data_IF_423785656310
#
_entry.id   IF_423785656310
#
_cell.length_a   1.000
_cell.length_b   1.000
_cell.length_c   1.000
_cell.angle_alpha   90.00
_cell.angle_beta   90.00
_cell.angle_gamma   90.00
#
_symmetry.space_group_name_H-M   'P 1'
#
loop_
_entity.id
_entity.type
_entity.pdbx_description
1 polymer ?
#
# COMPACT_ATOMS: atom_id res chain seq x y z
N UNK A 1 16.77 -8.37 24.26
CA UNK A 1 16.49 -8.43 23.06
C UNK A 1 14.52 -8.02 23.39
N UNK A 2 13.90 -7.94 24.62
CA UNK A 2 12.91 -7.65 24.78
C UNK A 2 12.54 -6.14 24.42
N UNK A 3 13.79 -5.63 25.16
CA UNK A 3 13.22 -4.12 24.93
C UNK A 3 13.82 -3.59 23.44
N UNK A 4 14.08 -4.23 22.73
CA UNK A 4 14.16 -4.15 21.18
C UNK A 4 12.97 -4.41 20.59
N UNK A 5 12.39 -5.47 20.96
CA UNK A 5 11.24 -5.69 20.25
C UNK A 5 9.84 -4.53 20.37
N UNK A 6 9.61 -3.70 21.91
CA UNK A 6 9.17 -3.06 22.10
C UNK A 6 9.04 -1.62 21.27
N UNK A 7 10.52 -1.19 21.26
CA UNK A 7 11.28 -0.23 20.85
C UNK A 7 10.84 -0.58 18.78
N UNK A 8 10.86 -1.36 18.22
CA UNK A 8 10.94 -2.18 16.80
C UNK A 8 8.95 -1.72 16.46
N UNK A 9 8.38 -2.23 17.81
CA UNK A 9 6.68 -2.22 17.42
C UNK A 9 6.16 -0.61 18.24
N UNK A 10 6.94 -0.15 19.07
CA UNK A 10 6.12 1.40 19.35
C UNK A 10 6.94 2.47 18.12
N UNK A 11 8.23 2.36 18.04
CA UNK A 11 9.26 3.08 16.89
C UNK A 11 8.58 3.24 15.53
N UNK A 12 8.53 1.90 15.11
CA UNK A 12 7.67 1.71 13.79
C UNK A 12 6.60 1.86 13.52
N UNK A 13 5.68 2.25 14.27
CA UNK A 13 4.16 2.44 14.31
C UNK A 13 3.93 3.92 14.42
N UNK A 14 4.86 4.72 15.50
CA UNK A 14 4.52 6.06 15.63
C UNK A 14 5.66 7.12 14.91
N UNK A 15 6.61 6.07 14.13
CA UNK A 15 7.35 6.48 13.24
C UNK A 15 6.46 7.02 11.41
N UNK A 16 5.25 6.15 12.39
CA UNK A 16 4.50 6.54 10.33
C UNK A 16 3.95 7.80 11.05
N UNK A 17 3.34 8.07 12.07
CA UNK A 17 2.27 9.26 12.29
C UNK A 17 2.68 10.12 12.45
N UNK A 18 4.35 9.97 13.39
CA UNK A 18 5.03 11.94 13.72
C UNK A 18 5.84 11.36 13.23
N UNK A 19 6.77 13.13 12.47
CA UNK A 19 7.80 13.16 11.44
C UNK A 19 8.80 12.62 12.48
N UNK A 20 9.74 12.29 11.14
CA UNK A 20 11.05 11.37 11.56
C UNK A 20 11.99 12.23 12.53
N UNK A 21 11.47 13.41 12.97
CA UNK A 21 12.81 13.78 13.93
C UNK A 21 12.22 13.53 15.16
N UNK A 22 11.01 13.32 15.25
CA UNK A 22 10.40 12.87 16.78
C UNK A 22 10.63 10.89 16.85
N UNK A 23 11.43 11.08 18.14
CA UNK A 23 12.44 9.57 18.44
C UNK A 23 11.64 9.21 19.72
N UNK A 24 11.58 8.11 19.89
CA UNK A 24 10.77 7.59 21.48
C UNK A 24 11.81 7.11 22.24
N UNK A 25 12.24 7.40 23.23
CA UNK A 25 13.29 6.54 24.25
C UNK A 25 12.25 5.86 25.23
N UNK A 26 12.55 4.32 25.01
CA UNK A 26 11.84 3.77 26.19
C UNK A 26 13.13 3.47 27.56
N UNK A 27 12.71 3.90 28.26
CA UNK A 27 13.48 4.23 29.80
C UNK A 27 12.69 3.03 30.64
N UNK A 28 13.01 1.92 30.84
CA UNK A 28 12.66 1.38 31.41
C UNK A 28 12.39 1.39 33.49
N UNK A 29 13.84 2.42 33.82
CA UNK A 29 13.56 2.47 34.82
C UNK A 29 12.97 4.37 35.02
N UNK A 30 12.93 5.16 34.05
CA UNK A 30 12.29 6.41 33.92
C UNK A 30 10.96 6.63 33.43
N UNK A 31 10.53 5.55 33.10
CA UNK A 31 9.28 5.68 32.08
C UNK A 31 9.59 6.32 30.96
N UNK A 32 8.29 6.67 29.98
CA UNK A 32 8.49 6.86 28.82
C UNK A 32 9.44 8.28 28.45
N UNK A 33 10.10 8.53 27.69
CA UNK A 33 10.88 9.58 26.93
C UNK A 33 10.70 10.29 25.55
N UNK A 34 10.43 10.87 25.30
CA UNK A 34 9.92 11.65 23.91
C UNK A 34 11.41 12.68 24.00
N UNK A 35 12.44 11.87 22.60
CA UNK A 35 13.60 12.78 22.63
C UNK A 35 13.37 13.55 21.31
N UNK A 36 13.35 14.98 21.55
CA UNK A 36 13.25 15.87 20.39
C UNK A 36 11.84 16.68 20.45
N UNK A 37 11.07 16.94 21.72
CA UNK A 37 9.79 17.43 21.53
C UNK A 37 9.20 19.03 20.62
N UNK A 38 8.91 18.55 19.12
CA UNK A 38 8.28 19.56 19.13
C UNK A 38 6.63 19.23 19.86
N UNK A 39 6.06 20.68 20.63
CA UNK A 39 5.29 20.39 21.65
C UNK A 39 4.03 19.99 21.56
N UNK A 40 3.72 19.17 19.80
CA UNK A 40 2.67 19.10 19.26
C UNK A 40 1.92 18.11 20.04
N UNK A 41 2.39 17.15 20.34
CA UNK A 41 1.51 15.36 21.06
C UNK A 41 1.59 15.76 22.52
N UNK A 42 2.26 16.37 23.34
CA UNK A 42 1.81 16.52 24.42
C UNK A 42 1.21 17.09 24.92
N UNK A 43 0.47 16.61 26.36
CA UNK A 43 -0.70 17.37 27.18
C UNK A 43 0.02 18.38 27.74
N UNK A 44 0.32 19.89 27.42
CA UNK A 44 0.79 21.02 28.46
C UNK A 44 0.46 20.23 29.50
N UNK A 45 1.33 20.55 30.67
CA UNK A 45 1.47 20.23 32.04
C UNK A 45 1.43 19.29 32.69
N UNK A 46 2.31 17.86 32.63
CA UNK A 46 1.97 17.08 33.67
C UNK A 46 3.44 16.34 33.26
N UNK A 47 4.08 15.82 34.74
CA UNK A 47 5.03 15.60 34.47
C UNK A 47 5.27 13.85 34.19
N UNK A 48 4.70 13.56 32.86
CA UNK A 48 4.64 12.02 31.93
C UNK A 48 4.89 12.43 30.82
N UNK A 49 5.74 12.10 30.18
CA UNK A 49 5.75 12.18 28.78
C UNK A 49 5.17 11.36 28.12
N UNK A 50 4.28 10.03 28.52
CA UNK A 50 3.45 9.18 27.87
C UNK A 50 2.54 9.51 27.20
N UNK A 51 1.71 9.25 25.86
CA UNK A 51 0.87 9.52 25.43
C UNK A 51 -0.28 8.98 26.06
N UNK A 52 -1.72 9.96 26.03
CA UNK A 52 -2.87 9.83 27.25
C UNK A 52 -3.27 8.54 26.88
N UNK A 53 -3.54 7.60 26.19
CA UNK A 53 -3.78 6.54 25.50
C UNK A 53 -2.86 5.54 26.10
N UNK A 54 -1.44 5.82 26.79
CA UNK A 54 -0.87 4.41 27.18
C UNK A 54 -0.79 4.99 28.79
N UNK A 55 -1.36 6.45 29.17
CA UNK A 55 -1.49 6.15 30.57
C UNK A 55 -3.11 6.22 31.03
N UNK A 56 -3.96 5.85 30.19
CA UNK A 56 -5.72 5.41 30.74
C UNK A 56 -5.77 4.20 30.63
N UNK A 57 -4.77 3.50 29.70
CA UNK A 57 -4.78 2.25 29.73
C UNK A 57 -3.83 1.39 31.02
N UNK A 58 -2.89 2.19 31.04
CA UNK A 58 -2.23 2.00 32.32
C UNK A 58 -3.26 2.13 33.82
N UNK A 59 -3.74 2.98 34.06
CA UNK A 59 -5.07 3.62 35.02
C UNK A 59 -5.66 2.25 34.77
N UNK A 60 -5.96 1.93 33.86
CA UNK A 60 -6.86 0.52 34.36
C UNK A 60 -6.48 -0.84 34.66
N UNK A 61 -5.42 -1.20 34.36
CA UNK A 61 -4.27 -2.27 34.83
C UNK A 61 -3.47 -2.04 36.35
N UNK A 62 -4.17 -0.71 36.91
CA UNK A 62 -3.78 -0.13 38.10
C UNK A 62 -5.19 -0.17 38.85
N UNK A 63 -6.22 -0.68 38.61
CA UNK A 63 -7.45 -0.35 39.05
C UNK A 63 -8.12 -1.93 39.05
N UNK A 64 -8.33 -2.38 40.64
CA UNK A 64 -8.72 -3.75 40.41
C UNK A 64 -10.20 -4.16 39.91
N UNK A 65 -10.49 -5.20 39.47
CA UNK A 65 -11.25 -6.07 38.52
C UNK A 65 -11.53 -5.43 37.25
N UNK A 66 -11.37 -4.62 36.73
CA UNK A 66 -10.94 -4.21 35.22
C UNK A 66 -10.85 -5.35 34.41
N UNK A 67 -12.19 -5.77 33.72
CA UNK A 67 -11.86 -6.32 32.72
C UNK A 67 -11.27 -6.23 31.19
N UNK A 68 -10.20 -6.93 30.78
CA UNK A 68 -10.00 -6.37 29.07
C UNK A 68 -11.01 -6.85 28.24
N UNK A 69 -11.77 -6.82 28.28
CA UNK A 69 -12.75 -7.12 26.80
C UNK A 69 -13.55 -6.16 25.94
N UNK A 70 -13.74 -6.23 24.71
CA UNK A 70 -14.24 -5.35 23.73
C UNK A 70 -15.24 -3.97 24.53
N UNK A 71 -16.39 -4.47 25.50
CA UNK A 71 -17.33 -3.31 25.80
C UNK A 71 -16.30 -3.04 27.06
N UNK A 72 -15.96 -3.42 28.08
CA UNK A 72 -14.80 -2.73 28.81
C UNK A 72 -14.15 -1.53 28.38
N UNK A 73 -13.63 -1.98 27.10
CA UNK A 73 -12.58 -1.01 26.51
C UNK A 73 -13.60 0.39 25.63
N UNK A 74 -14.57 -0.25 24.95
CA UNK A 74 -14.91 0.28 25.00
C UNK A 74 -15.64 1.61 25.76
N UNK A 75 -16.72 0.96 26.69
CA UNK A 75 -16.47 1.75 28.19
C UNK A 75 -15.90 2.93 28.36
N UNK A 76 -14.17 2.87 28.90
CA UNK A 76 -13.22 3.19 29.08
C UNK A 76 -12.97 4.11 27.88
N UNK A 77 -13.16 3.89 26.25
CA UNK A 77 -13.02 5.58 25.42
C UNK A 77 -13.96 5.87 25.30
N UNK A 78 -15.41 5.60 25.65
CA UNK A 78 -16.53 6.44 26.19
C UNK A 78 -16.06 7.59 27.11
N UNK A 79 -16.23 7.15 28.26
CA UNK A 79 -15.44 7.59 29.69
C UNK A 79 -14.29 8.84 29.35
N UNK A 80 -13.52 8.47 28.68
CA UNK A 80 -12.65 9.21 27.84
C UNK A 80 -12.74 10.50 27.16
N UNK A 81 -13.63 10.55 25.99
CA UNK A 81 -14.04 10.98 25.11
C UNK A 81 -15.43 12.18 25.65
N UNK A 82 -15.74 11.86 26.73
CA UNK A 82 -16.59 13.43 27.73
C UNK A 82 -15.91 14.31 28.22
N UNK A 83 -14.16 14.17 28.23
CA UNK A 83 -13.62 15.33 28.14
C UNK A 83 -12.95 15.59 26.98
N UNK A 84 -12.08 14.68 26.25
CA UNK A 84 -11.82 14.98 24.69
C UNK A 84 -12.09 13.83 23.91
N UNK A 85 -12.36 14.36 22.34
CA UNK A 85 -12.51 13.31 21.18
C UNK A 85 -10.91 12.02 21.06
N UNK A 86 -11.22 11.18 21.06
CA UNK A 86 -9.70 10.01 20.85
C UNK A 86 -10.03 10.58 19.25
N UNK A 87 -8.56 10.67 18.82
CA UNK A 87 -8.18 11.22 17.84
C UNK A 87 -8.08 9.40 17.05
N UNK A 88 -7.88 9.36 16.15
CA UNK A 88 -8.08 8.39 15.09
C UNK A 88 -6.64 7.44 15.09
N UNK A 89 -5.80 7.98 14.77
CA UNK A 89 -4.49 7.04 15.57
C UNK A 89 -4.36 6.80 16.50
N UNK A 90 -4.53 8.01 18.00
CA UNK A 90 -5.06 6.51 19.10
C UNK A 90 -5.46 5.92 19.33
N UNK A 91 -6.82 5.65 18.94
CA UNK A 91 -7.41 4.72 18.42
C UNK A 91 -6.66 3.10 17.93
N UNK A 92 -6.49 3.42 16.93
CA UNK A 92 -5.98 2.46 15.85
C UNK A 92 -4.65 1.76 16.31
N UNK A 93 -3.69 2.73 17.14
CA UNK A 93 -2.53 1.78 18.30
C UNK A 93 -2.75 1.47 19.76
N UNK A 94 -4.33 1.21 20.11
CA UNK A 94 -4.90 1.23 21.37
C UNK A 94 -4.05 -0.09 21.34
N UNK A 95 -4.20 -1.38 20.96
CA UNK A 95 -3.75 -2.55 21.33
C UNK A 95 -2.30 -2.49 21.20
N UNK A 96 -1.50 -1.76 20.37
CA UNK A 96 -0.04 -1.73 21.00
C UNK A 96 0.39 -1.04 22.33
N UNK A 97 -0.83 0.51 22.68
CA UNK A 97 -0.25 0.92 23.46
C UNK A 97 -0.87 -0.06 24.77
N UNK A 98 -1.47 -1.03 24.58
CA UNK A 98 -1.78 -1.46 25.69
C UNK A 98 -0.58 -2.89 26.00
N UNK A 99 -0.39 -2.97 25.13
CA UNK A 99 0.59 -3.68 25.38
C UNK A 99 2.20 -3.14 25.98
N UNK A 100 2.38 -2.19 25.42
CA UNK A 100 3.67 -1.10 25.69
C UNK A 100 3.21 -0.89 27.41
N UNK A 101 2.30 -0.30 27.63
CA UNK A 101 1.72 -0.13 29.19
C UNK A 101 2.02 -1.47 30.04
N UNK A 102 1.69 -2.21 29.73
CA UNK A 102 1.51 -3.41 30.27
C UNK A 102 2.78 -4.34 30.36
N UNK A 103 3.96 -4.30 29.62
CA UNK A 103 4.86 -4.94 29.46
C UNK A 103 6.00 -3.61 30.73
N UNK A 104 5.70 -2.17 30.47
CA UNK A 104 6.36 -1.40 31.49
C UNK A 104 5.95 -1.81 32.63
N UNK A 105 4.41 -1.49 33.19
CA UNK A 105 4.09 -1.60 34.24
C UNK A 105 4.56 -3.30 35.03
N UNK A 106 4.78 -4.06 34.36
CA UNK A 106 5.33 -5.40 34.59
C UNK A 106 6.88 -5.19 34.90
N UNK A 107 7.58 -4.71 34.38
CA UNK A 107 8.98 -4.05 34.85
C UNK A 107 9.08 -3.48 35.86
N UNK A 108 8.33 -2.59 35.71
CA UNK A 108 8.42 -1.65 37.10
C UNK A 108 8.26 -2.80 38.49
N UNK A 109 7.36 -3.46 38.35
CA UNK A 109 6.10 -4.18 39.54
C UNK A 109 7.33 -5.52 39.54
N UNK A 110 8.22 -6.08 38.71
CA UNK A 110 9.70 -6.78 38.64
C UNK A 110 10.40 -6.43 39.86
N UNK A 111 11.18 -5.52 39.18
CA UNK A 111 12.03 -4.59 40.33
C UNK A 111 11.74 -3.99 41.29
N UNK A 112 10.38 -3.95 42.13
CA UNK A 112 10.07 -3.50 43.29
C UNK A 112 9.62 -5.11 44.04
N UNK A 113 9.57 -5.84 43.45
CA UNK A 113 9.50 -7.10 43.79
C UNK A 113 8.07 -7.69 44.30
N UNK A 114 7.22 -6.74 43.48
CA UNK A 114 5.97 -6.98 43.59
C UNK A 114 4.82 -7.71 42.10
N UNK A 115 5.79 -8.99 41.60
CA UNK A 115 5.31 -9.73 41.17
C UNK A 115 3.53 -10.32 41.56
N UNK A 116 3.26 -10.72 42.53
CA UNK A 116 2.02 -11.41 43.27
C UNK A 116 1.16 -10.05 43.36
N UNK A 117 1.34 -9.02 42.79
CA UNK A 117 0.67 -7.61 43.08
C UNK A 117 -1.14 -7.81 41.85
N UNK A 118 -1.97 -7.13 42.85
CA UNK A 118 -3.24 -7.51 41.76
C UNK A 118 -3.04 -6.15 40.28
N UNK A 119 -2.27 -5.33 40.21
CA UNK A 119 -1.39 -4.61 39.07
C UNK A 119 -0.96 -5.44 37.86
N UNK A 120 0.36 -6.18 38.59
CA UNK A 120 0.73 -7.51 37.89
C UNK A 120 0.21 -8.29 37.12
N UNK A 121 -1.04 -8.88 37.82
CA UNK A 121 -2.26 -9.80 37.35
C UNK A 121 -2.77 -9.08 36.18
N UNK A 122 -3.14 -8.47 36.73
CA UNK A 122 -3.97 -7.18 35.71
C UNK A 122 -3.83 -7.04 33.75
N UNK A 123 -1.86 -6.56 34.25
CA UNK A 123 -0.86 -6.16 33.35
C UNK A 123 -0.63 -7.98 32.41
N UNK A 124 -1.00 -9.08 32.97
CA UNK A 124 -0.85 -10.24 32.25
C UNK A 124 -2.18 -10.38 31.54
N UNK A 125 -3.35 -10.24 32.37
CA UNK A 125 -4.12 -10.10 31.79
C UNK A 125 -4.55 -9.37 30.33
N UNK A 126 -4.45 -7.64 29.95
CA UNK A 126 -4.36 -7.01 29.30
C UNK A 126 -3.11 -7.42 28.19
N UNK A 127 -2.12 -8.32 28.40
CA UNK A 127 -1.01 -8.69 27.31
C UNK A 127 -2.29 -10.42 26.60
N UNK A 128 -2.99 -10.57 27.58
CA UNK A 128 -3.72 -12.04 26.57
C UNK A 128 -4.91 -11.15 25.92
N UNK A 129 -5.81 -10.33 26.55
CA UNK A 129 -7.03 -9.57 26.10
C UNK A 129 -6.57 -8.73 24.66
N UNK A 130 -5.50 -8.41 24.47
CA UNK A 130 -4.99 -7.82 23.08
C UNK A 130 -5.41 -8.84 22.12
N UNK A 131 -5.79 -10.31 22.22
CA UNK A 131 -5.63 -10.94 20.93
C UNK A 131 -7.22 -11.68 20.80
N UNK A 132 -7.71 -11.31 21.69
CA UNK A 132 -9.72 -11.03 22.06
C UNK A 132 -10.48 -9.67 21.57
N UNK A 133 -9.64 -8.72 22.10
CA UNK A 133 -10.15 -7.44 21.59
C UNK A 133 -10.76 -7.26 20.08
N UNK A 134 -11.90 -6.77 20.09
CA UNK A 134 -12.21 -7.07 18.42
C UNK A 134 -12.18 -5.14 18.16
N UNK A 135 -10.69 -5.10 17.48
CA UNK A 135 -10.74 -3.95 17.03
C UNK A 135 -10.95 -2.76 15.83
N UNK A 136 -12.11 -4.28 15.11
CA UNK A 136 -12.88 -3.71 13.74
C UNK A 136 -14.14 -3.13 14.78
N UNK A 137 -14.93 -3.77 15.65
CA UNK A 137 -16.00 -3.18 15.96
C UNK A 137 -15.85 -1.70 17.05
N UNK A 138 -14.38 -1.61 18.27
CA UNK A 138 -14.15 -0.44 18.18
C UNK A 138 -13.76 0.54 17.45
N UNK A 139 -12.77 0.60 16.18
CA UNK A 139 -12.94 1.39 15.38
C UNK A 139 -14.02 1.87 14.77
N UNK A 140 -15.44 0.79 14.54
CA UNK A 140 -16.55 1.19 13.21
C UNK A 140 -17.55 2.14 14.80
N UNK A 141 -17.06 2.09 16.20
CA UNK A 141 -18.05 2.56 17.21
C UNK A 141 -17.27 4.29 17.70
N UNK A 142 -16.19 4.29 17.81
CA UNK A 142 -15.27 5.44 18.18
C UNK A 142 -14.92 6.35 16.88
N UNK A 143 -14.07 5.47 15.61
CA UNK A 143 -13.14 6.38 15.24
C UNK A 143 -14.42 7.49 14.40
N UNK A 144 -14.65 8.57 14.89
CA UNK A 144 -15.00 9.60 14.46
C UNK A 144 -15.17 10.41 13.01
N UNK A 145 -13.27 10.38 12.80
CA UNK A 145 -12.96 10.87 11.41
C UNK A 145 -13.46 9.66 10.55
N UNK A 146 -13.49 8.50 10.61
CA UNK A 146 -14.11 7.51 9.53
C UNK A 146 -15.20 8.06 9.19
N UNK A 147 -16.24 7.71 10.36
CA UNK A 147 -17.70 8.52 10.12
C UNK A 147 -18.09 9.88 8.96
N UNK A 148 -17.60 10.67 9.20
CA UNK A 148 -17.33 11.67 9.12
C UNK A 148 -16.85 11.57 7.37
N UNK A 149 -15.54 10.83 7.08
CA UNK A 149 -15.52 10.91 5.58
C UNK A 149 -16.01 9.94 4.91
N UNK A 150 -17.09 9.45 5.48
CA UNK A 150 -17.93 8.58 4.97
C UNK A 150 -19.29 9.58 4.54
N UNK A 151 -19.32 10.21 4.74
CA UNK A 151 -20.14 11.94 4.37
C UNK A 151 -19.86 12.46 2.87
N UNK A 152 -18.69 12.00 2.50
CA UNK A 152 -18.21 12.39 1.54
C UNK A 152 -18.88 12.30 -0.01
N UNK A 153 -19.55 13.31 -0.80
CA UNK A 153 -20.34 13.49 -1.48
C UNK A 153 -20.12 12.49 -2.85
N UNK A 154 -18.70 12.06 -2.98
CA UNK A 154 -18.53 10.80 -4.26
C UNK A 154 -18.85 9.47 -4.07
N UNK A 155 -19.06 8.99 -2.25
CA UNK A 155 -19.07 7.76 -1.58
C UNK A 155 -18.32 6.67 -2.16
N UNK A 156 -16.65 7.31 -2.40
CA UNK A 156 -15.90 6.66 -2.64
C UNK A 156 -15.19 5.73 -1.38
N UNK A 157 -14.89 6.70 -0.35
CA UNK A 157 -14.83 6.19 0.82
C UNK A 157 -14.56 5.12 1.17
N UNK A 158 -16.06 4.62 1.22
CA UNK A 158 -16.99 3.34 1.95
C UNK A 158 -16.28 2.15 1.05
N UNK A 159 -15.96 2.53 -0.04
CA UNK A 159 -14.99 1.38 -1.16
C UNK A 159 -14.10 0.97 -0.88
N UNK A 160 -13.12 1.92 -0.75
CA UNK A 160 -11.94 2.05 -0.49
C UNK A 160 -11.18 0.44 0.47
N UNK A 161 -10.25 0.31 -0.14
CA UNK A 161 -9.69 -1.54 1.10
C UNK A 161 -8.85 -0.46 2.55
N UNK A 162 -8.93 -1.26 3.21
CA UNK A 162 -8.73 -0.54 4.79
C UNK A 162 -7.30 -0.09 4.83
N UNK A 163 -6.29 -0.02 3.74
CA UNK A 163 -5.30 0.04 3.60
C UNK A 163 -5.08 1.53 3.02
N UNK A 164 -6.28 1.38 2.50
CA UNK A 164 -6.03 2.97 1.53
C UNK A 164 -7.30 3.71 2.67
N UNK A 165 -8.00 3.12 3.26
CA UNK A 165 -8.50 4.31 4.66
C UNK A 165 -7.73 4.56 5.48
N UNK A 166 -6.84 3.48 5.93
CA UNK A 166 -6.17 4.12 6.97
C UNK A 166 -4.98 5.09 6.33
N UNK A 167 -4.27 5.30 5.06
CA UNK A 167 -3.83 6.03 4.32
C UNK A 167 -4.34 7.47 4.39
N UNK A 168 -5.37 7.73 4.29
CA UNK A 168 -6.62 9.23 4.17
C UNK A 168 -6.69 9.07 5.08
N UNK A 169 -6.65 8.53 6.18
CA UNK A 169 -6.61 8.87 8.09
C UNK A 169 -5.02 9.63 8.28
N UNK A 170 -4.19 9.11 8.00
CA UNK A 170 -2.75 9.36 8.13
C UNK A 170 -2.47 10.60 7.47
N UNK A 171 -2.60 10.80 6.72
CA UNK A 171 -2.50 11.89 5.80
C UNK A 171 -3.02 13.22 5.76
N UNK A 172 -4.39 12.96 6.60
CA UNK A 172 -4.90 13.88 7.54
C UNK A 172 -4.73 13.89 8.56
N UNK A 173 -4.47 13.05 9.17
CA UNK A 173 -3.98 13.69 10.71
C UNK A 173 -2.60 14.11 10.59
N UNK A 174 -1.68 13.91 9.90
CA UNK A 174 -0.38 14.33 9.99
C UNK A 174 -0.59 15.68 8.95
N UNK A 175 -1.50 15.92 8.35
CA UNK A 175 -1.47 17.62 7.83
C UNK A 175 -1.71 18.55 9.02
N UNK A 176 -3.26 18.09 9.77
CA UNK A 176 -3.77 18.75 11.18
C UNK A 176 -2.68 18.83 12.02
N UNK A 177 -2.09 18.13 11.96
CA UNK A 177 -0.75 18.16 13.12
C UNK A 177 0.62 19.54 13.04
N UNK A 178 0.64 19.17 11.65
CA UNK A 178 1.60 20.22 11.07
C UNK A 178 1.18 21.69 11.14
N UNK A 179 -0.50 21.48 10.82
CA UNK A 179 -1.11 22.92 10.41
C UNK A 179 -1.66 23.37 11.93
N UNK A 180 -1.08 22.67 13.11
CA UNK A 180 -1.94 23.28 14.71
C UNK A 180 -3.25 22.86 14.47
N UNK A 181 -4.12 21.66 13.83
CA UNK A 181 -5.72 22.23 13.84
C UNK A 181 -6.04 21.22 14.19
N UNK A 182 -7.24 20.63 14.78
CA UNK A 182 -7.80 19.67 15.09
C UNK A 182 -8.30 18.21 13.53
N UNK A 183 -8.06 16.94 13.80
CA UNK A 183 -8.16 16.99 12.57
C UNK A 183 -9.89 16.26 12.00
N UNK A 184 -10.83 16.65 12.63
CA UNK A 184 -12.23 16.47 12.95
C UNK A 184 -12.74 17.76 12.03
N UNK A 185 -11.88 18.70 12.85
CA UNK A 185 -11.87 20.27 11.68
C UNK A 185 -11.85 20.10 10.17
N UNK A 186 -10.50 19.94 10.08
CA UNK A 186 -10.11 19.91 9.12
C UNK A 186 -10.55 18.96 8.02
N UNK A 187 -10.79 17.99 8.65
CA UNK A 187 -11.73 17.06 8.13
C UNK A 187 -13.01 17.42 7.08
N UNK A 188 -13.83 18.26 8.31
CA UNK A 188 -14.89 19.11 7.68
C UNK A 188 -14.68 20.21 6.91
N UNK A 189 -13.63 20.92 6.76
CA UNK A 189 -12.99 21.56 5.84
C UNK A 189 -12.70 21.54 4.32
N UNK A 190 -11.96 20.17 4.44
CA UNK A 190 -11.72 19.37 2.82
C UNK A 190 -13.24 18.88 2.84
N UNK A 191 -13.95 18.59 3.36
CA UNK A 191 -15.64 17.92 2.77
C UNK A 191 -16.62 19.19 2.30
N UNK A 192 -16.48 20.22 2.89
CA UNK A 192 -17.01 21.31 2.41
C UNK A 192 -16.33 21.81 1.02
N UNK A 193 -15.29 21.92 1.12
CA UNK A 193 -14.28 21.97 -0.18
C UNK A 193 -14.75 20.97 -1.26
N UNK A 194 -14.22 20.04 -1.11
CA UNK A 194 -14.87 18.74 -2.01
C UNK A 194 -16.17 18.99 -2.49
N UNK A 195 -17.37 19.46 -1.75
CA UNK A 195 -18.78 20.27 -2.13
C UNK A 195 -18.63 20.97 -3.07
N UNK A 196 -18.06 22.06 -2.71
CA UNK A 196 -18.16 23.23 -3.54
C UNK A 196 -17.70 22.70 -4.92
N UNK A 197 -16.57 22.51 -5.13
CA UNK A 197 -15.37 22.28 -6.21
C UNK A 197 -15.85 20.65 -6.82
N UNK A 198 -16.68 20.15 -5.95
CA UNK A 198 -17.17 18.75 -6.89
C UNK A 198 -16.40 17.58 -7.28
N UNK A 199 -15.48 17.61 -6.11
CA UNK A 199 -13.88 16.77 -6.56
C UNK A 199 -14.28 15.70 -5.05
N UNK A 200 -13.68 14.62 -5.29
CA UNK A 200 -13.53 13.54 -4.26
C UNK A 200 -12.53 14.13 -2.87
N UNK A 201 -12.78 14.07 -1.69
CA UNK A 201 -11.86 15.03 -0.69
C UNK A 201 -10.12 14.12 -0.74
N UNK A 202 -10.21 13.15 -1.51
CA UNK A 202 -8.66 12.59 -1.21
C UNK A 202 -8.02 13.65 -2.12
N UNK A 203 -8.08 14.34 -3.20
CA UNK A 203 -7.50 15.39 -3.90
C UNK A 203 -6.98 16.54 -2.82
N UNK A 204 -7.59 16.87 -1.82
CA UNK A 204 -7.33 17.82 -0.95
C UNK A 204 -6.51 16.95 0.11
N UNK A 205 -6.89 16.17 0.10
CA UNK A 205 -5.73 15.71 1.29
C UNK A 205 -4.37 15.12 1.08
N UNK A 206 -4.23 14.47 -0.35
CA UNK A 206 -3.48 14.20 -0.97
C UNK A 206 -2.23 15.78 -1.53
N UNK A 207 -2.88 16.61 -2.05
CA UNK A 207 -2.34 17.90 -2.43
C UNK A 207 -1.69 18.49 -1.16
N UNK A 208 -2.34 18.92 0.29
CA UNK A 208 -2.11 19.13 1.52
C UNK A 208 -0.83 18.43 2.02
N UNK A 209 -0.82 17.38 1.74
CA UNK A 209 -0.05 16.16 2.35
C UNK A 209 1.31 16.15 1.86
N UNK A 210 1.33 16.30 0.32
CA UNK A 210 1.94 16.51 -0.43
C UNK A 210 2.85 17.64 -0.82
N UNK A 211 2.06 18.99 -0.41
CA UNK A 211 2.78 20.18 -0.33
C UNK A 211 3.88 20.69 0.78
N UNK A 212 3.04 19.31 1.97
CA UNK A 212 4.20 19.62 3.41
C UNK A 212 5.14 19.01 3.25
N UNK A 213 5.15 17.53 3.07
CA UNK A 213 6.07 16.25 3.37
C UNK A 213 6.31 15.57 1.98
N UNK A 214 6.34 15.74 0.23
CA UNK A 214 6.57 15.26 -0.29
C UNK A 214 7.96 16.46 -0.59
N UNK A 215 8.92 16.09 -0.66
CA UNK A 215 10.06 16.88 -2.16
C UNK A 215 9.68 16.64 -2.73
N UNK A 216 9.21 17.11 -4.31
CA UNK A 216 9.12 17.09 -5.04
C UNK A 216 10.66 16.75 -5.59
N UNK A 217 11.01 15.28 -6.17
CA UNK A 217 12.78 15.19 -6.35
C UNK A 217 12.65 15.88 -7.84
N UNK A 218 13.45 16.77 -8.28
CA UNK A 218 13.03 17.68 -9.29
C UNK A 218 13.75 17.08 -10.20
N UNK A 219 12.86 15.89 -11.09
CA UNK A 219 13.29 15.54 -12.51
C UNK A 219 14.90 16.06 -13.20
N UNK A 220 14.07 17.75 -13.07
CA UNK A 220 14.79 18.37 -13.84
C UNK A 220 16.39 18.65 -13.97
N UNK A 221 17.02 17.80 -12.55
CA UNK A 221 18.51 17.52 -12.40
C UNK A 221 18.64 16.33 -12.85
N UNK A 222 18.21 15.20 -12.82
CA UNK A 222 18.15 13.80 -13.24
C UNK A 222 18.82 13.41 -14.87
N UNK A 223 17.70 13.81 -15.81
CA UNK A 223 18.10 14.12 -17.08
C UNK A 223 19.67 15.03 -17.70
N UNK A 224 19.50 15.89 -16.94
CA UNK A 224 21.17 16.45 -17.23
C UNK A 224 22.31 16.18 -16.61
N UNK A 225 22.67 15.31 -15.40
CA UNK A 225 23.09 14.77 -14.35
C UNK A 225 23.24 13.14 -15.01
N UNK A 226 22.34 12.61 -16.26
CA UNK A 226 22.14 11.67 -16.59
C UNK A 226 23.31 11.55 -17.77
N UNK A 227 23.23 13.00 -18.98
CA UNK A 227 24.26 13.06 -19.96
C UNK A 227 25.28 13.67 -19.72
N UNK A 228 24.96 14.67 -18.64
CA UNK A 228 26.41 15.62 -18.73
C UNK A 228 27.28 14.81 -17.42
N UNK A 229 27.44 14.21 -17.00
CA UNK A 229 28.10 13.14 -16.33
C UNK A 229 29.23 12.88 -16.90
N UNK A 230 28.51 11.12 -17.79
CA UNK A 230 29.20 10.95 -18.61
C UNK A 230 30.27 11.45 -19.99
N UNK A 231 29.23 12.55 -19.88
CA UNK A 231 30.34 13.22 -21.55
C UNK A 231 31.51 14.23 -20.79
N UNK A 232 31.58 14.32 -19.83
CA UNK A 232 32.60 14.97 -18.70
C UNK A 232 33.53 14.03 -18.64
N UNK A 233 33.62 12.57 -18.09
CA UNK A 233 34.40 11.83 -17.83
C UNK A 233 34.85 11.32 -19.09
N UNK A 234 33.62 10.74 -20.19
CA UNK A 234 34.52 11.17 -21.53
C UNK A 234 35.56 11.64 -21.90
N UNK A 235 35.35 13.16 -22.33
CA UNK A 235 36.13 14.07 -22.35
C UNK A 235 37.46 13.88 -21.57
N UNK A 236 37.20 13.58 -20.57
CA UNK A 236 38.36 13.85 -19.34
C UNK A 236 39.80 13.09 -20.12
N UNK A 237 39.18 11.17 -19.81
CA UNK A 237 39.93 10.19 -20.29
C UNK A 237 40.50 11.04 -22.40
N UNK A 238 39.49 11.72 -22.84
CA UNK A 238 39.97 12.02 -24.43
C UNK A 238 41.06 13.19 -23.82
N UNK A 239 41.29 13.41 -22.85
CA UNK A 239 42.04 14.91 -22.69
C UNK A 239 43.39 14.14 -21.95
N UNK A 240 43.31 13.38 -21.13
CA UNK A 240 44.01 12.83 -20.90
C UNK A 240 45.06 11.42 -21.60
N UNK A 241 44.52 10.75 -22.41
CA UNK A 241 45.42 10.13 -23.37
C UNK A 241 45.49 10.70 -24.81
N UNK A 242 45.23 12.47 -24.85
CA UNK A 242 45.55 12.70 -26.17
C UNK A 242 45.24 12.80 -27.59
N UNK A 243 43.66 11.55 -27.15
CA UNK A 243 43.04 11.19 -28.24
C UNK A 243 41.47 12.13 -28.58
N UNK A 244 41.23 12.74 -29.84
CA UNK A 244 40.00 13.17 -29.64
C UNK A 244 38.92 12.16 -30.10
N UNK A 245 38.99 10.93 -30.61
CA UNK A 245 38.21 9.66 -30.70
C UNK A 245 37.64 9.36 -29.55
N UNK A 246 38.27 9.23 -28.57
CA UNK A 246 38.46 8.32 -27.51
C UNK A 246 36.64 9.15 -26.73
N UNK A 247 36.76 10.07 -26.65
CA UNK A 247 35.49 10.62 -25.51
C UNK A 247 34.26 9.64 -26.57
N UNK A 248 33.77 9.71 -27.47
CA UNK A 248 32.78 8.96 -28.61
C UNK A 248 32.81 7.92 -28.49
N UNK A 249 33.98 7.21 -28.62
CA UNK A 249 33.91 5.90 -28.16
C UNK A 249 33.48 5.15 -26.37
N UNK A 250 34.06 6.15 -25.61
CA UNK A 250 33.75 6.01 -24.23
C UNK A 250 32.79 6.32 -23.50
N UNK A 251 31.49 7.12 -24.24
CA UNK A 251 30.43 7.62 -24.03
C UNK A 251 29.53 6.70 -23.42
N UNK A 252 29.18 5.99 -24.51
CA UNK A 252 28.46 4.59 -24.13
C UNK A 252 28.70 3.59 -22.89
N UNK A 253 30.20 3.41 -23.17
CA UNK A 253 30.65 2.49 -21.91
C UNK A 253 30.65 3.24 -20.62
N UNK A 254 30.52 4.40 -20.43
CA UNK A 254 31.03 5.47 -19.26
C UNK A 254 29.30 5.64 -18.68
N UNK A 255 28.57 5.92 -19.82
CA UNK A 255 26.85 6.15 -19.18
C UNK A 255 26.67 4.55 -18.72
N UNK A 256 26.79 3.47 -19.30
CA UNK A 256 26.09 2.17 -19.11
C UNK A 256 26.55 2.47 -17.21
N UNK A 257 27.68 2.57 -17.07
CA UNK A 257 28.49 2.62 -15.11
C UNK A 257 27.90 3.63 -14.79
N UNK A 258 27.15 4.82 -14.85
CA UNK A 258 27.24 5.58 -14.05
C UNK A 258 25.83 5.22 -14.20
N UNK A 259 25.19 4.78 -15.13
CA UNK A 259 23.52 5.05 -15.26
C UNK A 259 22.58 4.62 -14.07
N UNK A 260 23.39 3.21 -13.12
CA UNK A 260 22.63 2.92 -12.52
C UNK A 260 23.04 3.33 -11.19
N UNK A 261 24.57 3.82 -10.90
CA UNK A 261 24.55 5.16 -9.80
C UNK A 261 23.86 6.29 -9.27
N UNK A 262 23.47 7.00 -10.63
CA UNK A 262 22.99 7.84 -10.80
C UNK A 262 21.43 7.41 -10.45
N UNK A 263 20.53 6.67 -10.72
CA UNK A 263 19.46 5.88 -10.86
C UNK A 263 19.40 5.78 -9.35
N UNK A 264 19.97 4.79 -8.54
CA UNK A 264 20.32 4.35 -7.19
C UNK A 264 20.46 6.01 -5.98
N UNK A 265 21.25 6.77 -6.32
CA UNK A 265 20.85 8.25 -5.80
C UNK A 265 20.35 9.26 -6.03
N UNK A 266 19.74 8.72 -6.83
CA UNK A 266 17.92 9.89 -7.12
C UNK A 266 16.47 8.97 -6.79
N UNK A 267 16.73 7.45 -6.66
CA UNK A 267 15.83 6.95 -5.84
C UNK A 267 16.18 6.72 -4.21
N UNK A 268 17.19 6.75 -3.68
CA UNK A 268 17.20 6.86 -2.19
C UNK A 268 16.35 7.91 -1.45
N UNK A 269 15.74 9.41 -1.84
CA UNK A 269 15.05 10.02 -1.37
C UNK A 269 13.67 9.73 -1.94
N UNK A 270 13.24 8.91 -2.84
CA UNK A 270 12.02 8.55 -2.96
C UNK A 270 11.10 7.42 -2.44
N UNK A 271 10.73 7.50 -1.70
CA UNK A 271 9.34 6.75 -0.94
C UNK A 271 8.62 6.40 -1.90
N UNK A 272 8.42 4.86 -2.29
CA UNK A 272 7.38 4.13 -2.75
C UNK A 272 5.89 4.68 -2.26
N UNK A 273 5.40 5.18 -2.92
CA UNK A 273 4.05 5.57 -2.70
C UNK A 273 2.93 4.09 -2.75
N UNK A 274 1.70 4.14 -1.78
CA UNK A 274 0.68 3.32 -2.00
C UNK A 274 -0.38 3.91 -3.03
N UNK A 275 -0.93 3.54 -4.09
CA UNK A 275 -1.73 3.84 -4.68
C UNK A 275 -3.12 3.40 -4.01
N UNK A 276 -4.09 4.27 -4.18
CA UNK A 276 -5.98 4.62 -3.70
C UNK A 276 -6.23 3.24 -4.41
N UNK A 277 -6.65 2.68 -3.97
CA UNK A 277 -7.22 1.11 -4.36
C UNK A 277 -9.16 1.39 -3.49
N UNK A 278 -10.15 0.43 -4.64
CA UNK A 278 -10.91 0.58 -4.14
C UNK A 278 -11.47 -1.59 -3.75
N UNK A 279 -12.16 -1.04 -2.50
CA UNK A 279 -12.27 -2.87 -2.67
C UNK A 279 -13.32 -3.44 -3.25
N UNK A 280 -13.58 -4.62 -3.74
CA UNK A 280 -14.78 -4.73 -4.84
C UNK A 280 -14.89 -5.99 -3.96
N UNK A 281 -16.00 -5.51 -2.67
CA UNK A 281 -16.44 -6.68 -1.63
C UNK A 281 -17.54 -7.82 -2.39
N UNK A 282 -16.77 -8.80 -2.63
CA UNK A 282 -17.40 -10.34 -3.18
C UNK A 282 -17.24 -10.31 -4.94
N UNK A 283 -17.71 -9.38 -5.50
CA UNK A 283 -18.10 -9.37 -6.64
C UNK A 283 -17.53 -8.13 -7.77
N UNK A 284 -17.38 -8.39 -8.59
CA UNK A 284 -17.00 -6.74 -9.59
C UNK A 284 -18.93 -6.38 -10.41
N UNK A 285 -18.61 -5.50 -10.04
CA UNK A 285 -20.23 -4.21 -10.04
C UNK A 285 -20.35 -4.40 -11.48
N UNK A 286 -21.45 -4.67 -11.99
CA UNK A 286 -22.16 -4.50 -13.51
C UNK A 286 -21.55 -3.45 -14.32
N UNK A 287 -21.07 -2.43 -14.27
CA UNK A 287 -20.77 -0.94 -14.22
C UNK A 287 -18.88 -1.48 -14.80
N UNK A 288 -17.98 -2.39 -13.91
CA UNK A 288 -16.77 -3.11 -13.79
C UNK A 288 -16.63 -4.12 -14.75
N UNK A 289 -17.21 -4.64 -15.40
CA UNK A 289 -17.12 -6.01 -16.22
C UNK A 289 -15.95 -6.00 -17.00
N UNK A 290 -14.76 -7.01 -16.59
CA UNK A 290 -13.82 -7.38 -16.78
C UNK A 290 -13.61 -8.53 -18.12
N UNK A 291 -12.70 -8.09 -18.66
CA UNK A 291 -12.16 -8.68 -19.99
C UNK A 291 -10.47 -9.38 -19.50
N UNK A 292 -10.50 -10.63 -19.34
CA UNK A 292 -8.58 -10.97 -19.52
C UNK A 292 -8.60 -11.33 -20.26
N UNK A 293 -7.58 -10.62 -21.29
CA UNK A 293 -7.29 -10.99 -22.19
C UNK A 293 -5.99 -11.74 -22.62
N UNK A 294 -5.86 -12.79 -23.10
CA UNK A 294 -4.52 -13.86 -22.58
C UNK A 294 -3.97 -13.90 -23.88
N UNK A 295 -3.18 -13.02 -24.43
CA UNK A 295 -2.24 -13.41 -25.64
C UNK A 295 -1.27 -14.95 -25.83
N UNK A 296 -1.31 -15.66 -27.00
CA UNK A 296 -0.82 -16.79 -27.37
C UNK A 296 -0.51 -17.42 -28.78
N UNK A 297 0.80 -18.36 -28.01
CA UNK A 297 0.85 -18.89 -29.47
C UNK A 297 0.28 -20.04 -29.37
N UNK A 298 -0.30 -20.72 -31.08
CA UNK A 298 -0.50 -21.91 -31.11
C UNK A 298 0.77 -22.61 -31.65
N UNK A 299 1.47 -23.52 -30.63
CA UNK A 299 2.07 -24.25 -31.64
C UNK A 299 2.16 -25.42 -31.82
N UNK A 300 1.37 -26.14 -31.28
CA UNK A 300 0.88 -27.78 -31.85
C UNK A 300 -0.45 -28.47 -30.79
N UNK A 301 -1.11 -29.27 -30.87
CA UNK A 301 -1.68 -29.78 -29.65
C UNK A 301 -1.98 -29.96 -28.75
N UNK A 302 -0.41 -30.61 -28.31
CA UNK A 302 -0.42 -30.39 -27.06
C UNK A 302 -0.31 -29.32 -26.55
N UNK A 303 0.06 -28.50 -26.52
CA UNK A 303 0.11 -27.20 -26.01
C UNK A 303 -1.52 -26.61 -25.90
N UNK A 304 -2.34 -26.86 -26.38
CA UNK A 304 -3.58 -26.56 -26.75
C UNK A 304 -4.20 -26.95 -25.30
N UNK A 305 -3.74 -28.31 -25.11
CA UNK A 305 -4.16 -29.57 -23.71
C UNK A 305 -3.79 -28.27 -22.46
N UNK A 306 -2.52 -28.22 -22.23
CA UNK A 306 -2.11 -27.44 -21.40
C UNK A 306 -2.62 -25.74 -21.42
N UNK A 307 -2.97 -25.30 -22.43
CA UNK A 307 -3.61 -23.94 -22.38
C UNK A 307 -5.07 -24.14 -21.99
N UNK A 308 -5.94 -25.24 -21.90
CA UNK A 308 -7.16 -26.01 -21.46
C UNK A 308 -6.93 -25.57 -19.91
N UNK A 309 -6.08 -26.51 -19.03
CA UNK A 309 -6.15 -26.33 -17.45
C UNK A 309 -5.38 -24.56 -17.00
N UNK A 310 -5.01 -24.14 -18.12
CA UNK A 310 -4.36 -23.03 -17.70
C UNK A 310 -5.49 -22.12 -17.76
N UNK A 311 -6.38 -21.92 -18.71
CA UNK A 311 -6.95 -21.00 -19.06
C UNK A 311 -8.45 -21.06 -17.57
N UNK A 312 -8.72 -22.45 -17.78
CA UNK A 312 -9.55 -23.14 -15.98
C UNK A 312 -8.86 -22.49 -14.90
N UNK A 313 -7.58 -22.74 -14.64
CA UNK A 313 -6.90 -22.24 -13.21
C UNK A 313 -7.02 -20.92 -13.56
N UNK A 314 -6.64 -19.63 -14.42
CA UNK A 314 -7.34 -18.55 -14.37
C UNK A 314 -8.35 -18.08 -14.16
N UNK A 315 -9.94 -19.01 -14.77
CA UNK A 315 -11.32 -18.56 -14.70
C UNK A 315 -11.38 -18.56 -13.07
N UNK A 316 -10.91 -19.91 -12.66
CA UNK A 316 -10.94 -20.74 -11.10
C UNK A 316 -10.52 -19.52 -9.97
N UNK A 317 -9.59 -18.86 -10.17
CA UNK A 317 -9.13 -17.76 -9.38
C UNK A 317 -9.67 -16.12 -9.59
N UNK A 318 -10.19 -16.24 -10.11
CA UNK A 318 -10.61 -14.56 -10.69
C UNK A 318 -12.41 -14.73 -11.28
N UNK A 319 -12.68 -15.81 -11.19
CA UNK A 319 -14.21 -15.76 -11.16
C UNK A 319 -15.45 -14.87 -10.28
N UNK A 320 -14.95 -13.42 -9.56
CA UNK A 320 -15.98 -12.81 -9.01
C UNK A 320 -16.37 -11.92 -9.43
N UNK A 321 -17.82 -12.15 -10.21
CA UNK A 321 -18.55 -11.31 -10.59
C UNK A 321 -18.56 -11.73 -12.48
N UNK A 322 -18.85 -10.25 -13.05
CA UNK A 322 -19.21 -10.43 -14.84
C UNK A 322 -17.25 -10.46 -14.99
N UNK A 323 -17.02 -11.26 -15.14
CA UNK A 323 -15.16 -11.53 -15.82
C UNK A 323 -15.43 -12.87 -16.49
N UNK A 324 -14.63 -12.35 -18.17
CA UNK A 324 -14.59 -13.03 -19.22
C UNK A 324 -13.13 -12.84 -19.44
N UNK A 325 -12.85 -13.85 -20.35
CA UNK A 325 -11.43 -14.76 -20.82
C UNK A 325 -11.51 -14.40 -22.01
N UNK A 326 -11.13 -13.51 -22.85
CA UNK A 326 -10.55 -13.79 -23.94
C UNK A 326 -9.05 -14.49 -24.39
N UNK A 327 -9.34 -15.66 -25.44
CA UNK A 327 -7.65 -16.16 -25.90
C UNK A 327 -7.57 -15.47 -27.35
N UNK A 328 -6.47 -14.64 -26.73
CA UNK A 328 -5.95 -13.98 -27.86
C UNK A 328 -4.59 -15.06 -28.92
N UNK A 329 -5.55 -15.44 -29.98
CA UNK A 329 -4.73 -16.89 -30.23
C UNK A 329 -3.57 -15.93 -31.88
N UNK A 330 -2.52 -16.43 -31.72
CA UNK A 330 -1.30 -16.16 -32.91
C UNK A 330 -1.11 -17.82 -33.68
N UNK A 331 -1.06 -17.67 -34.78
CA UNK A 331 -0.28 -19.14 -35.67
C UNK A 331 1.46 -19.17 -35.53
N UNK A 332 1.68 -19.86 -35.48
CA UNK A 332 3.43 -19.77 -36.06
C UNK A 332 3.71 -19.38 -37.23
N UNK A 333 4.82 -18.60 -36.82
CA UNK A 333 5.24 -18.32 -38.26
C UNK A 333 5.03 -19.37 -39.62
N UNK A 334 5.22 -18.69 -41.25
CA UNK A 334 5.15 -19.51 -41.94
C UNK A 334 4.94 -19.09 -43.24
N UNK A 335 6.07 -19.67 -44.12
CA UNK A 335 6.09 -18.97 -45.57
C UNK A 335 4.85 -19.19 -46.54
N UNK A 336 4.17 -19.75 -45.79
CA UNK A 336 2.26 -19.44 -46.38
C UNK A 336 1.61 -18.85 -45.46
N UNK A 337 0.33 -17.93 -46.19
CA UNK A 337 -0.63 -17.26 -45.48
C UNK A 337 -1.59 -18.27 -43.84
N UNK A 338 -1.63 -19.52 -44.56
CA UNK A 338 -2.26 -20.34 -43.94
C UNK A 338 -1.95 -22.16 -44.51
N UNK A 339 -1.82 -22.65 -43.42
CA UNK A 339 -1.77 -24.43 -43.70
C UNK A 339 -2.60 -25.34 -43.55
N UNK A 340 -2.67 -26.60 -43.85
CA UNK A 340 -3.79 -27.29 -43.54
C UNK A 340 -3.82 -27.66 -41.87
N UNK A 341 -2.63 -28.07 -41.18
CA UNK A 341 -2.32 -27.74 -39.72
C UNK A 341 -2.84 -26.62 -39.01
N UNK A 342 -2.80 -25.27 -39.53
CA UNK A 342 -3.38 -24.22 -39.06
C UNK A 342 -4.79 -24.31 -38.59
N UNK A 343 -5.65 -25.03 -39.85
CA UNK A 343 -6.73 -25.56 -39.69
C UNK A 343 -7.11 -26.15 -38.62
N UNK A 344 -6.48 -27.85 -38.58
CA UNK A 344 -6.50 -28.30 -37.29
C UNK A 344 -6.36 -27.82 -36.09
N UNK A 345 -5.34 -27.02 -35.97
CA UNK A 345 -5.42 -26.35 -34.62
C UNK A 345 -6.41 -25.17 -34.16
N UNK A 346 -7.12 -24.91 -34.83
CA UNK A 346 -8.18 -23.86 -34.57
C UNK A 346 -9.08 -24.24 -34.76
N UNK A 347 -9.65 -25.30 -35.21
CA UNK A 347 -10.53 -26.67 -34.86
C UNK A 347 -10.61 -26.66 -33.57
N UNK A 348 -9.48 -27.49 -33.15
CA UNK A 348 -8.85 -27.77 -31.69
C UNK A 348 -9.06 -26.70 -30.37
N UNK A 349 -8.64 -25.95 -30.89
CA UNK A 349 -8.87 -24.52 -29.76
C UNK A 349 -10.08 -23.92 -30.04
N UNK A 350 -11.08 -24.22 -31.08
CA UNK A 350 -12.61 -23.94 -30.77
C UNK A 350 -13.19 -24.49 -30.78
N UNK A 351 -12.99 -25.84 -29.97
CA UNK A 351 -13.54 -27.19 -29.12
C UNK A 351 -12.98 -26.99 -27.94
N UNK A 352 -11.83 -27.01 -27.42
CA UNK A 352 -11.48 -26.41 -26.52
C UNK A 352 -12.24 -25.47 -25.69
N UNK A 353 -12.27 -24.61 -26.24
CA UNK A 353 -13.25 -23.01 -25.45
C UNK A 353 -14.43 -23.80 -25.80
N UNK A 354 -14.68 -24.01 -26.74
CA UNK A 354 -16.69 -24.88 -26.75
C UNK A 354 -16.31 -25.80 -24.90
N UNK A 355 -16.09 -26.54 -24.94
CA UNK A 355 -15.83 -27.47 -23.93
C UNK A 355 -15.62 -26.27 -22.37
N UNK A 356 -15.24 -25.71 -22.71
CA UNK A 356 -14.84 -24.15 -21.74
C UNK A 356 -16.34 -23.85 -21.45
N UNK A 357 -16.72 -23.48 -22.39
CA UNK A 357 -18.12 -22.34 -22.49
C UNK A 357 -19.93 -23.27 -21.54
N UNK A 358 -19.04 -24.90 -22.17
CA UNK A 358 -20.42 -25.35 -21.68
C UNK A 358 -19.95 -25.92 -20.07
N UNK A 359 -18.80 -26.13 -19.47
CA UNK A 359 -18.63 -25.71 -18.55
C UNK A 359 -18.54 -24.85 -17.59
N UNK A 360 -18.54 -23.72 -17.71
CA UNK A 360 -18.30 -22.60 -17.29
C UNK A 360 -19.33 -21.47 -18.06
N UNK A 361 -20.62 -21.74 -18.14
CA UNK A 361 -21.40 -20.62 -18.54
C UNK A 361 -21.06 -19.19 -19.51
N UNK A 362 -20.32 -19.75 -20.83
CA UNK A 362 -19.86 -19.31 -21.48
C UNK A 362 -19.10 -18.00 -21.53
N UNK A 363 -18.26 -18.22 -20.32
CA UNK A 363 -17.29 -16.88 -19.63
C UNK A 363 -16.26 -16.85 -20.67
N UNK A 364 -15.93 -17.60 -21.40
CA UNK A 364 -14.41 -17.43 -22.42
C UNK A 364 -15.12 -17.13 -24.15
N UNK A 365 -14.02 -16.52 -24.84
CA UNK A 365 -14.45 -15.60 -25.87
C UNK A 365 -12.45 -16.18 -26.81
N UNK A 366 -12.83 -16.56 -28.05
CA UNK A 366 -11.44 -17.09 -28.70
C UNK A 366 -11.53 -15.71 -29.80
N UNK A 367 -10.27 -15.24 -30.00
CA UNK A 367 -10.13 -14.26 -31.04
C UNK A 367 -8.79 -14.94 -32.07
N UNK A 368 -9.13 -15.42 -32.91
CA UNK A 368 -7.36 -15.70 -33.80
C UNK A 368 -7.32 -14.81 -34.69
N UNK A 369 -6.24 -14.82 -34.67
CA UNK A 369 -5.62 -13.57 -36.04
C UNK A 369 -5.03 -14.31 -36.84
N UNK A 370 -5.25 -13.31 -38.02
CA UNK A 370 -4.44 -14.48 -39.44
C UNK A 370 -3.04 -13.67 -39.34
N UNK A 371 -2.02 -14.03 -39.99
CA UNK A 371 -1.21 -13.91 -40.50
C UNK A 371 -1.11 -12.71 -41.19
N UNK A 372 0.11 -11.50 -41.44
CA UNK A 372 0.07 -10.74 -42.21
C UNK A 372 1.58 -11.02 -42.79
N UNK A 373 1.82 -10.80 -44.22
CA UNK A 373 3.36 -10.82 -44.74
C UNK A 373 4.41 -9.75 -44.51
N UNK A 374 5.26 -10.13 -43.30
CA UNK A 374 6.13 -9.09 -43.04
C UNK A 374 7.46 -9.02 -44.32
N UNK A 375 7.58 -7.84 -45.01
CA UNK A 375 8.26 -7.44 -45.71
C UNK A 375 9.62 -7.66 -45.38
N UNK A 376 10.37 -7.18 -44.29
CA UNK A 376 11.40 -7.64 -43.72
C UNK A 376 12.18 -8.73 -43.72
N UNK A 377 10.93 -9.95 -43.02
CA UNK A 377 11.59 -11.82 -42.58
C UNK A 377 11.10 -12.12 -44.00
N UNK A 378 10.52 -11.33 -44.84
CA UNK A 378 9.61 -12.56 -45.88
C UNK A 378 8.95 -13.66 -45.66
N UNK A 379 8.18 -13.75 -44.40
CA UNK A 379 7.49 -14.53 -43.73
C UNK A 379 6.14 -14.11 -43.60
N UNK A 380 5.09 -14.65 -43.77
CA UNK A 380 4.07 -14.56 -42.54
C UNK A 380 3.79 -14.86 -40.95
N UNK A 381 3.84 -13.56 -40.32
CA UNK A 381 3.77 -13.48 -39.04
C UNK A 381 2.06 -13.32 -38.45
N UNK A 382 1.99 -13.00 -37.31
CA UNK A 382 1.54 -12.05 -36.23
C UNK A 382 2.15 -10.75 -36.40
N UNK A 383 1.50 -9.55 -36.71
CA UNK A 383 2.55 -8.20 -36.76
C UNK A 383 2.33 -7.83 -35.36
N UNK A 384 3.52 -7.49 -34.96
CA UNK A 384 3.87 -7.10 -32.80
C UNK A 384 3.41 -7.94 -32.18
N UNK A 385 2.87 -9.33 -32.26
CA UNK A 385 2.80 -10.35 -31.51
C UNK A 385 1.74 -10.04 -30.12
N UNK A 386 2.49 -9.48 -29.19
CA UNK A 386 1.45 -9.34 -28.07
C UNK A 386 0.44 -8.51 -28.16
N UNK A 387 1.14 -6.75 -28.87
CA UNK A 387 0.87 -5.60 -28.74
C UNK A 387 0.08 -5.72 -29.93
N UNK A 388 -0.14 -6.19 -31.27
CA UNK A 388 -0.23 -6.46 -32.36
C UNK A 388 -1.84 -7.06 -32.18
N UNK A 389 -2.08 -8.17 -31.17
CA UNK A 389 -2.92 -9.23 -30.79
C UNK A 389 -4.21 -8.62 -29.88
N UNK A 390 -3.64 -7.34 -29.38
CA UNK A 390 -4.89 -6.34 -28.32
C UNK A 390 -5.36 -5.66 -28.97
N UNK A 391 -4.51 -5.20 -30.58
CA UNK A 391 -5.21 -4.15 -30.75
C UNK A 391 -5.87 -4.55 -31.71
N UNK A 392 -6.25 -5.81 -32.18
CA UNK A 392 -7.14 -6.30 -33.26
C UNK A 392 -8.79 -6.51 -32.31
#
# INVERSE_FOLDING_TARGET
AFENEIKKLIIFKWNRVYPADVSFDIDLNHGWRIKDTKELYLPAAGQSEAPDIIRIVRFCMEEPGFVFDTDSVSALISAFESVRKIKSFELEYLLSAMKAAAIQLLAELIQREQTESIPAQQAISALFAVKTIDMAQLLEWHNHLDHLLTEEICGYYDKMNDITQELYRYKLCMTAIHDGKDELELAKEYLERSAAENRHIGFFIYEAYDRLFCRKTSSKCYIPLMLIAPAVLAVLCGVLCQSLWLPFLLYFPIWAIIKPAVDYFCLLPVKSEYLPRMELNGSIPEKGRTLIAIATLLPNAKEIMRLREKLEKIYRTNCFGDVRIVLLADLKENRLPSTSDDQLLIRLTQKMIQDLNHEFENRFLLLVRKRSYSKTQRIYTGKERKRGAVDT
#
